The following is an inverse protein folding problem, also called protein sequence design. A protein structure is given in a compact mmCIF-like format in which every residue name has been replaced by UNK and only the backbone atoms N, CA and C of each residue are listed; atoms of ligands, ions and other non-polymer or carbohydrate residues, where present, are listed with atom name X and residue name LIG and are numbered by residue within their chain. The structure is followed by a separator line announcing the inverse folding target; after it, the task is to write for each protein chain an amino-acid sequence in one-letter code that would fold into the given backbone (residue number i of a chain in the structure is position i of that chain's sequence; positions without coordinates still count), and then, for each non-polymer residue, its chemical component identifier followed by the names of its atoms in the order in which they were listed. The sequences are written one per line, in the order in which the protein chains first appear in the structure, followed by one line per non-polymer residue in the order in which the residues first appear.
data_IF_822250888716
#
_entry.id   IF_822250888716
#
_cell.length_a   1.000
_cell.length_b   1.000
_cell.length_c   1.000
_cell.angle_alpha   90.00
_cell.angle_beta   90.00
_cell.angle_gamma   90.00
#
_symmetry.space_group_name_H-M   'P 1'
#
loop_
_entity.id
_entity.type
_entity.pdbx_description
1 polymer ?
#
# COMPACT_ATOMS: atom_id res chain seq x y z
N UNK A 1 -7.60 -3.36 -43.16
CA UNK A 1 -6.19 -3.50 -43.96
C UNK A 1 -5.57 -4.53 -42.84
N UNK A 2 -4.86 -5.88 -42.62
CA UNK A 2 -4.14 -6.05 -41.86
C UNK A 2 -2.54 -5.87 -42.57
N UNK A 3 -1.88 -5.10 -41.19
CA UNK A 3 -0.85 -4.67 -41.92
C UNK A 3 0.27 -5.71 -41.11
N UNK A 4 0.44 -7.35 -42.19
CA UNK A 4 1.50 -7.77 -41.97
C UNK A 4 2.09 -8.01 -43.05
N UNK A 5 3.43 -8.55 -43.31
CA UNK A 5 3.99 -9.42 -44.33
C UNK A 5 5.34 -9.95 -43.73
N UNK A 6 5.72 -10.99 -44.64
CA UNK A 6 6.99 -11.90 -44.06
C UNK A 6 7.78 -10.97 -43.63
N UNK A 7 8.60 -11.13 -42.97
CA UNK A 7 10.08 -10.44 -42.18
C UNK A 7 11.15 -10.66 -43.33
N UNK A 8 11.59 -9.56 -43.47
CA UNK A 8 13.16 -9.85 -44.84
C UNK A 8 14.38 -9.31 -44.30
N UNK A 9 15.30 -9.61 -44.35
CA UNK A 9 16.63 -8.94 -44.39
C UNK A 9 17.11 -7.87 -46.04
N UNK A 10 17.14 -6.47 -45.03
CA UNK A 10 17.36 -6.10 -46.89
C UNK A 10 18.84 -5.50 -46.61
N UNK A 11 19.70 -5.77 -47.81
CA UNK A 11 20.79 -4.94 -47.82
C UNK A 11 21.21 -3.42 -48.39
N UNK A 12 21.04 -2.54 -47.77
CA UNK A 12 20.99 -0.98 -47.97
C UNK A 12 22.35 -0.21 -48.58
N UNK A 13 22.41 -0.08 -50.35
CA UNK A 13 23.45 0.33 -50.94
C UNK A 13 22.93 1.49 -51.45
N UNK A 14 23.24 2.72 -50.76
CA UNK A 14 22.79 3.92 -50.57
C UNK A 14 21.21 4.36 -50.87
N UNK A 15 20.95 4.81 -52.15
CA UNK A 15 19.40 4.95 -52.42
C UNK A 15 18.52 3.48 -52.89
N UNK A 16 19.05 2.26 -52.57
CA UNK A 16 18.46 0.96 -53.07
C UNK A 16 18.45 0.03 -51.82
N UNK A 17 17.25 -0.47 -51.26
CA UNK A 17 16.89 -1.64 -50.29
C UNK A 17 16.68 -2.96 -51.13
N UNK A 18 17.52 -3.51 -51.36
CA UNK A 18 17.75 -4.71 -52.16
C UNK A 18 17.20 -5.93 -51.03
N UNK A 19 16.30 -6.84 -50.99
CA UNK A 19 15.59 -7.79 -50.34
C UNK A 19 16.70 -9.17 -50.41
N UNK A 20 17.34 -9.26 -49.67
CA UNK A 20 18.44 -10.50 -49.54
C UNK A 20 18.24 -12.02 -48.98
N UNK A 21 17.07 -12.01 -47.90
CA UNK A 21 16.68 -13.42 -47.66
C UNK A 21 14.69 -12.58 -46.79
N UNK A 22 14.28 -13.55 -47.26
CA UNK A 22 12.75 -13.66 -46.70
C UNK A 22 13.17 -15.23 -45.69
N UNK A 23 12.58 -14.60 -43.79
CA UNK A 23 12.83 -15.23 -43.05
C UNK A 23 11.69 -16.09 -43.12
N UNK A 24 11.67 -17.30 -43.06
CA UNK A 24 10.27 -18.30 -43.18
C UNK A 24 9.80 -18.39 -41.62
N UNK A 25 8.47 -18.18 -41.61
CA UNK A 25 7.48 -18.25 -40.65
C UNK A 25 8.26 -17.13 -39.48
N UNK A 26 8.90 -15.88 -39.90
CA UNK A 26 8.79 -14.65 -39.42
C UNK A 26 8.03 -13.66 -40.42
N UNK A 27 7.14 -12.84 -39.29
CA UNK A 27 6.30 -11.74 -39.62
C UNK A 27 6.67 -10.18 -39.51
N UNK A 28 6.64 -9.09 -40.04
CA UNK A 28 6.91 -7.57 -40.04
C UNK A 28 5.71 -7.33 -40.18
N UNK A 29 5.15 -6.16 -39.03
CA UNK A 29 3.85 -5.29 -38.80
C UNK A 29 4.25 -4.21 -38.66
N UNK A 30 3.20 -3.64 -38.30
CA UNK A 30 2.71 -2.57 -38.06
C UNK A 30 3.07 -1.88 -36.21
N UNK A 31 3.01 -2.88 -35.51
CA UNK A 31 3.18 -3.40 -34.21
C UNK A 31 4.46 -4.34 -34.45
N UNK A 32 5.57 -4.32 -33.55
CA UNK A 32 6.62 -5.44 -33.23
C UNK A 32 5.91 -6.40 -32.71
N UNK A 33 4.97 -6.22 -31.56
CA UNK A 33 4.32 -6.81 -30.41
C UNK A 33 3.53 -8.02 -31.26
N UNK A 34 2.72 -7.23 -32.16
CA UNK A 34 1.69 -8.27 -32.96
C UNK A 34 2.27 -9.00 -33.80
N UNK A 35 4.04 -8.31 -34.26
CA UNK A 35 4.25 -8.98 -35.52
C UNK A 35 5.00 -10.70 -35.10
N UNK A 36 5.53 -10.42 -33.40
CA UNK A 36 6.21 -11.32 -33.38
C UNK A 36 5.29 -12.37 -32.78
N UNK A 37 3.77 -11.88 -31.81
CA UNK A 37 3.22 -12.89 -31.87
C UNK A 37 2.48 -13.73 -33.04
N UNK A 38 2.50 -13.44 -34.43
CA UNK A 38 1.72 -13.79 -35.55
C UNK A 38 3.31 -15.29 -35.42
N UNK A 39 4.50 -14.73 -35.28
CA UNK A 39 5.62 -15.37 -36.46
C UNK A 39 6.05 -16.77 -35.47
N UNK A 40 6.80 -18.10 -35.64
CA UNK A 40 7.29 -19.04 -35.23
C UNK A 40 8.15 -19.13 -35.47
N UNK A 41 9.17 -20.04 -34.10
CA UNK A 41 10.10 -20.45 -34.14
C UNK A 41 10.87 -21.20 -35.04
N UNK A 42 10.49 -22.21 -35.55
CA UNK A 42 10.63 -22.70 -36.75
C UNK A 42 11.83 -22.84 -37.36
N UNK A 43 12.26 -21.86 -37.99
CA UNK A 43 13.73 -21.29 -38.61
C UNK A 43 14.85 -21.36 -37.52
N UNK A 44 14.55 -21.45 -36.19
CA UNK A 44 15.56 -22.19 -35.44
C UNK A 44 15.98 -23.44 -35.52
N UNK A 45 15.14 -24.45 -35.44
CA UNK A 45 14.99 -25.71 -35.68
C UNK A 45 15.69 -26.50 -37.42
N UNK A 46 16.07 -25.50 -38.01
CA UNK A 46 16.32 -25.86 -39.09
C UNK A 46 17.74 -25.46 -39.62
N UNK A 47 18.85 -26.13 -40.02
CA UNK A 47 20.34 -25.94 -39.82
C UNK A 47 20.26 -24.58 -41.40
N UNK A 48 19.41 -25.24 -42.08
CA UNK A 48 20.16 -24.48 -43.75
C UNK A 48 19.10 -23.02 -43.29
N UNK A 49 18.03 -22.36 -42.25
CA UNK A 49 17.76 -21.37 -41.81
C UNK A 49 18.75 -20.59 -41.17
N UNK A 50 19.15 -21.37 -39.43
CA UNK A 50 20.10 -20.29 -39.07
C UNK A 50 21.33 -20.46 -39.45
N UNK A 51 21.71 -21.26 -40.76
CA UNK A 51 23.12 -20.92 -41.35
C UNK A 51 22.75 -19.64 -42.20
N UNK A 52 21.88 -19.55 -42.89
CA UNK A 52 21.45 -18.22 -43.83
C UNK A 52 21.49 -16.83 -42.74
N UNK A 53 20.77 -17.05 -42.10
CA UNK A 53 20.97 -16.04 -40.57
C UNK A 53 22.65 -15.40 -39.92
N UNK A 54 22.97 -16.87 -40.02
CA UNK A 54 24.50 -16.39 -39.74
C UNK A 54 25.62 -15.63 -40.53
N UNK A 55 25.04 -16.65 -41.63
CA UNK A 55 26.03 -15.94 -42.96
C UNK A 55 25.63 -14.29 -43.11
N UNK A 56 24.26 -13.47 -43.03
CA UNK A 56 24.01 -12.60 -43.18
C UNK A 56 24.32 -11.27 -42.20
N UNK A 57 24.56 -12.30 -40.84
CA UNK A 57 24.64 -10.92 -39.42
C UNK A 57 26.10 -11.22 -39.32
N UNK A 58 27.05 -12.23 -39.90
CA UNK A 58 28.42 -12.46 -40.03
C UNK A 58 28.53 -12.92 -38.41
N UNK A 59 27.74 -13.87 -37.58
CA UNK A 59 27.88 -14.52 -36.56
C UNK A 59 28.57 -15.56 -36.60
N UNK A 60 29.38 -16.18 -35.65
CA UNK A 60 29.91 -17.68 -35.61
C UNK A 60 28.81 -18.49 -35.58
N UNK A 61 29.44 -19.93 -36.75
CA UNK A 61 27.69 -20.94 -36.74
C UNK A 61 26.74 -21.16 -35.30
N UNK A 62 26.09 -20.80 -35.50
CA UNK A 62 25.09 -21.04 -34.67
C UNK A 62 24.25 -22.84 -35.12
N UNK A 63 24.47 -23.05 -34.10
CA UNK A 63 23.59 -24.46 -33.64
C UNK A 63 22.43 -24.39 -33.33
N UNK A 64 21.12 -25.61 -34.04
CA UNK A 64 20.09 -25.17 -34.52
C UNK A 64 19.57 -25.71 -33.14
N UNK A 65 18.40 -25.40 -33.00
CA UNK A 65 17.51 -25.98 -31.38
C UNK A 65 17.20 -27.56 -32.00
N UNK A 66 17.37 -28.50 -30.87
CA UNK A 66 16.93 -30.11 -31.11
C UNK A 66 15.59 -30.05 -30.79
N UNK A 67 14.98 -30.61 -31.93
CA UNK A 67 13.35 -31.18 -31.95
C UNK A 67 13.24 -32.31 -31.07
N UNK A 68 14.21 -33.20 -30.75
CA UNK A 68 13.93 -33.59 -29.76
C UNK A 68 13.87 -33.21 -28.07
N UNK A 69 14.17 -32.48 -28.01
CA UNK A 69 13.32 -31.70 -26.86
C UNK A 69 12.57 -31.28 -26.32
N UNK A 70 11.61 -30.77 -27.33
CA UNK A 70 10.04 -30.44 -27.36
C UNK A 70 8.91 -31.88 -27.15
N UNK A 71 8.37 -30.89 -25.41
CA UNK A 71 7.60 -32.07 -25.61
C UNK A 71 6.62 -31.52 -25.38
N UNK A 72 5.77 -30.39 -25.35
CA UNK A 72 4.63 -30.12 -25.55
C UNK A 72 4.60 -29.16 -26.70
N UNK A 73 5.53 -27.88 -27.12
CA UNK A 73 5.05 -27.37 -28.19
C UNK A 73 5.64 -27.71 -29.89
N UNK A 74 4.64 -27.86 -30.58
CA UNK A 74 5.15 -28.28 -32.00
C UNK A 74 6.32 -27.26 -32.96
N UNK A 75 6.76 -27.47 -33.74
CA UNK A 75 7.66 -26.79 -34.02
C UNK A 75 7.12 -25.20 -34.76
N UNK A 76 6.18 -25.58 -35.76
CA UNK A 76 5.16 -24.77 -36.49
C UNK A 76 4.23 -24.28 -35.32
N UNK A 77 4.87 -24.30 -34.00
CA UNK A 77 3.68 -23.65 -32.66
C UNK A 77 3.67 -22.00 -33.22
N UNK A 78 2.93 -20.67 -33.16
CA UNK A 78 3.43 -19.68 -33.13
C UNK A 78 3.76 -19.01 -31.21
N UNK A 79 4.17 -17.45 -31.87
CA UNK A 79 5.17 -17.13 -30.42
C UNK A 79 3.86 -16.89 -28.99
N UNK A 80 2.47 -16.65 -30.15
CA UNK A 80 1.23 -16.58 -29.35
C UNK A 80 1.20 -17.60 -28.77
N UNK A 81 0.99 -18.85 -28.84
CA UNK A 81 0.51 -19.99 -28.43
C UNK A 81 1.65 -20.21 -27.20
N UNK A 82 3.00 -20.14 -27.14
CA UNK A 82 3.97 -20.31 -26.77
C UNK A 82 3.88 -19.33 -25.34
N UNK A 83 3.60 -18.28 -25.70
CA UNK A 83 3.44 -16.90 -24.72
C UNK A 83 2.41 -17.05 -23.76
N UNK A 84 0.83 -17.77 -24.31
CA UNK A 84 -0.47 -18.04 -23.78
C UNK A 84 0.13 -19.23 -22.90
N UNK A 85 1.03 -20.01 -22.60
CA UNK A 85 1.64 -20.86 -21.71
C UNK A 85 2.91 -20.20 -21.25
N UNK A 86 3.12 -19.25 -21.15
CA UNK A 86 4.13 -18.42 -20.49
C UNK A 86 5.75 -18.77 -20.69
N UNK A 87 5.83 -19.36 -21.73
CA UNK A 87 7.11 -20.44 -22.83
C UNK A 87 7.08 -21.57 -21.79
N UNK A 88 6.83 -22.12 -21.12
CA UNK A 88 6.82 -23.57 -20.39
C UNK A 88 6.30 -24.35 -21.38
N UNK A 89 8.21 -25.00 -22.15
CA UNK A 89 7.48 -26.30 -22.48
C UNK A 89 7.60 -27.74 -21.95
N UNK A 90 8.26 -27.43 -20.74
CA UNK A 90 8.39 -28.90 -19.43
C UNK A 90 8.20 -28.36 -18.21
N UNK A 91 7.52 -28.82 -17.52
CA UNK A 91 7.69 -28.90 -15.67
C UNK A 91 8.88 -29.85 -15.33
N UNK A 92 9.83 -29.56 -14.53
CA UNK A 92 10.76 -30.55 -14.06
C UNK A 92 10.26 -30.33 -12.55
N UNK A 93 8.92 -31.51 -12.43
CA UNK A 93 8.93 -31.59 -10.95
C UNK A 93 10.06 -32.20 -9.69
N UNK A 94 10.95 -32.95 -10.40
CA UNK A 94 12.15 -33.55 -9.59
C UNK A 94 13.27 -32.30 -9.47
N UNK A 95 12.72 -31.39 -9.03
CA UNK A 95 14.12 -29.83 -9.40
C UNK A 95 13.86 -29.63 -7.57
N UNK A 96 14.99 -29.99 -6.76
CA UNK A 96 15.08 -29.62 -5.76
C UNK A 96 15.00 -27.99 -4.77
N UNK A 97 13.52 -27.57 -4.72
CA UNK A 97 13.37 -26.21 -4.08
C UNK A 97 14.20 -25.36 -3.40
N UNK A 98 14.94 -26.24 -2.71
CA UNK A 98 16.15 -25.20 -1.75
C UNK A 98 17.47 -25.11 -2.80
N UNK A 99 17.69 -26.07 -3.59
CA UNK A 99 19.02 -25.64 -4.87
C UNK A 99 18.56 -24.74 -5.49
N UNK A 100 17.26 -24.27 -6.05
CA UNK A 100 16.81 -23.22 -7.05
C UNK A 100 16.71 -21.99 -5.77
N UNK A 101 16.44 -22.01 -4.87
CA UNK A 101 15.78 -20.75 -4.06
C UNK A 101 17.69 -20.03 -3.39
N UNK A 102 18.18 -21.10 -3.40
CA UNK A 102 20.07 -21.19 -3.09
C UNK A 102 20.41 -20.15 -4.29
N UNK A 103 20.23 -20.27 -5.46
CA UNK A 103 20.58 -19.81 -6.83
C UNK A 103 20.01 -18.69 -6.98
N UNK A 104 18.74 -18.78 -6.52
CA UNK A 104 17.68 -17.57 -7.28
C UNK A 104 17.86 -16.51 -5.82
N UNK A 105 18.01 -16.60 -4.46
CA UNK A 105 17.87 -15.83 -3.83
C UNK A 105 18.49 -14.65 -3.81
N UNK A 106 17.16 -13.29 -3.52
CA UNK A 106 18.00 -12.11 -3.83
C UNK A 106 18.58 -11.81 -2.57
N UNK A 107 20.24 -10.90 -2.49
CA UNK A 107 20.68 -10.67 -1.75
C UNK A 107 20.33 -9.75 -0.31
N UNK A 108 18.98 -8.77 -0.83
CA UNK A 108 18.33 -8.24 0.13
C UNK A 108 16.71 -8.26 -0.36
N UNK A 109 16.00 -8.54 0.68
CA UNK A 109 14.50 -8.58 0.54
C UNK A 109 13.91 -7.32 1.07
N UNK A 110 13.46 -6.44 0.15
CA UNK A 110 12.54 -5.07 0.58
C UNK A 110 11.08 -5.58 0.44
N UNK A 111 10.32 -5.55 1.42
CA UNK A 111 9.12 -5.71 1.19
C UNK A 111 8.47 -4.83 1.46
N UNK A 112 7.36 -4.12 0.64
CA UNK A 112 6.14 -3.08 0.77
C UNK A 112 5.82 -3.65 1.61
N UNK A 113 5.39 -2.68 2.58
CA UNK A 113 3.86 -2.86 3.90
C UNK A 113 2.67 -2.61 2.97
N UNK A 114 2.17 -2.81 2.18
CA UNK A 114 0.64 -1.96 1.78
C UNK A 114 -0.14 -2.07 2.92
N UNK A 115 -0.72 -1.63 3.56
CA UNK A 115 -1.48 -1.32 4.77
C UNK A 115 -2.93 -1.23 4.10
N UNK A 116 -4.03 -1.94 3.73
CA UNK A 116 -4.87 -1.82 3.65
C UNK A 116 -5.72 -1.51 5.01
N UNK A 117 -6.14 -0.05 5.52
CA UNK A 117 -6.89 0.42 5.81
C UNK A 117 -8.30 -0.26 6.15
N UNK A 118 -8.43 -1.39 7.12
CA UNK A 118 -9.82 -1.90 6.93
C UNK A 118 -10.81 -1.38 7.36
N UNK A 119 -12.22 -1.77 7.11
CA UNK A 119 -13.41 -0.55 6.93
C UNK A 119 -13.54 -0.50 8.31
N UNK A 120 -13.57 -1.55 9.38
CA UNK A 120 -13.39 -1.59 10.22
C UNK A 120 -12.92 -1.22 11.47
N UNK A 121 -11.57 -0.33 11.05
CA UNK A 121 -10.28 -0.04 11.62
C UNK A 121 -10.95 1.62 11.50
N UNK A 122 -11.68 2.56 10.46
CA UNK A 122 -12.63 3.61 10.31
C UNK A 122 -13.83 3.44 11.23
N UNK A 123 -14.00 2.42 11.44
CA UNK A 123 -15.33 2.54 12.29
C UNK A 123 -14.89 2.26 13.73
N UNK A 124 -13.97 1.58 14.11
CA UNK A 124 -13.37 1.76 15.49
C UNK A 124 -12.81 3.13 15.81
N UNK A 125 -12.34 4.22 14.77
CA UNK A 125 -11.77 5.49 15.19
C UNK A 125 -13.04 6.39 15.40
N UNK A 126 -13.83 6.22 14.05
CA UNK A 126 -15.28 6.98 14.42
C UNK A 126 -16.10 6.99 16.15
N UNK A 127 -15.92 5.72 16.24
CA UNK A 127 -16.75 5.41 17.74
C UNK A 127 -16.21 5.99 18.73
N UNK A 128 -14.73 5.36 18.91
CA UNK A 128 -13.87 6.34 19.82
C UNK A 128 -14.09 7.87 19.53
N UNK A 129 -13.65 8.57 18.86
CA UNK A 129 -14.26 10.16 18.32
C UNK A 129 -15.38 10.56 18.82
N UNK A 130 -16.69 9.93 18.80
CA UNK A 130 -17.50 10.78 19.35
C UNK A 130 -17.69 9.83 20.68
N UNK A 131 -17.16 8.92 21.28
CA UNK A 131 -17.27 8.61 22.67
C UNK A 131 -16.02 9.49 23.40
N UNK A 132 -14.90 9.80 23.02
CA UNK A 132 -14.12 10.65 23.17
C UNK A 132 -14.69 12.22 23.29
N UNK A 133 -14.87 12.57 22.39
CA UNK A 133 -15.91 13.88 22.36
C UNK A 133 -16.74 14.38 23.21
N UNK A 134 -18.15 13.09 23.27
CA UNK A 134 -19.19 13.62 24.36
C UNK A 134 -18.58 13.74 25.82
N UNK A 135 -17.32 12.66 25.99
CA UNK A 135 -17.13 12.91 27.46
C UNK A 135 -16.08 14.23 27.70
N UNK A 136 -15.27 14.78 27.01
CA UNK A 136 -14.41 15.86 27.13
C UNK A 136 -15.44 17.19 27.20
N UNK A 137 -16.57 17.25 26.15
CA UNK A 137 -17.43 18.32 26.42
C UNK A 137 -18.74 18.41 27.59
N UNK A 138 -18.74 17.64 28.51
CA UNK A 138 -18.98 16.93 29.62
C UNK A 138 -17.77 17.90 30.62
N UNK A 139 -16.54 17.10 30.88
CA UNK A 139 -15.69 17.63 31.42
C UNK A 139 -15.32 19.65 31.53
N UNK A 140 -15.69 20.04 30.32
CA UNK A 140 -14.94 21.23 29.43
C UNK A 140 -16.64 22.24 29.93
N UNK A 141 -17.55 22.15 29.73
CA UNK A 141 -19.09 22.69 30.17
C UNK A 141 -18.97 23.47 31.67
N UNK A 142 -18.77 22.05 32.86
CA UNK A 142 -19.09 23.13 34.25
C UNK A 142 -17.88 24.31 34.50
N UNK A 143 -16.84 24.12 33.54
CA UNK A 143 -15.73 25.11 33.51
C UNK A 143 -16.32 26.33 33.02
N UNK A 144 -16.53 26.00 31.95
CA UNK A 144 -17.18 27.44 30.54
C UNK A 144 -18.00 28.22 31.61
N UNK A 145 -18.79 27.11 31.89
CA UNK A 145 -20.07 28.07 32.61
C UNK A 145 -19.87 28.48 33.63
N UNK A 146 -18.83 28.34 34.70
CA UNK A 146 -18.26 28.66 35.74
C UNK A 146 -17.38 30.64 35.36
N UNK A 147 -16.54 29.93 34.51
CA UNK A 147 -15.98 31.27 33.40
C UNK A 147 -16.78 32.47 33.39
N UNK A 148 -17.85 31.79 32.34
CA UNK A 148 -18.44 32.91 32.01
C UNK A 148 -19.49 33.29 32.86
N UNK A 149 -20.02 32.92 34.23
CA UNK A 149 -20.41 33.23 35.68
C UNK A 149 -19.46 34.27 35.91
N UNK A 150 -18.39 33.92 36.32
CA UNK A 150 -17.39 34.93 36.99
C UNK A 150 -16.84 36.04 35.90
N UNK A 151 -17.23 35.96 34.44
CA UNK A 151 -17.41 37.74 33.97
C UNK A 151 -18.10 38.05 34.03
N UNK A 152 -19.21 37.68 33.82
CA UNK A 152 -20.86 38.37 34.28
C UNK A 152 -20.71 39.05 35.49
N UNK A 153 -20.73 38.05 36.44
CA UNK A 153 -20.64 38.68 37.78
C UNK A 153 -19.32 40.02 37.60
N UNK A 154 -18.20 39.76 37.22
CA UNK A 154 -17.22 41.05 37.64
C UNK A 154 -17.89 42.48 36.37
N UNK A 155 -18.60 42.03 35.49
CA UNK A 155 -19.22 43.17 34.07
C UNK A 155 -20.00 43.92 35.26
N UNK A 156 -20.48 43.26 35.61
CA UNK A 156 -21.96 43.68 36.82
C UNK A 156 -21.96 44.68 37.65
N UNK A 157 -20.66 44.20 38.29
CA UNK A 157 -20.65 45.00 39.19
C UNK A 157 -19.30 46.14 39.04
N UNK A 158 -19.10 46.30 37.89
CA UNK A 158 -18.27 47.51 37.77
C UNK A 158 -19.09 48.66 37.12
N UNK A 159 -20.16 48.45 36.71
CA UNK A 159 -21.53 49.41 36.79
C UNK A 159 -21.38 50.16 37.54
N UNK A 160 -21.25 50.43 38.78
CA UNK A 160 -21.86 51.21 39.98
C UNK A 160 -20.83 51.67 40.98
N UNK A 161 -19.11 51.63 40.67
CA UNK A 161 -18.37 52.38 41.51
C UNK A 161 -16.97 52.83 40.37
N UNK A 162 -16.80 54.17 40.64
CA UNK A 162 -15.56 54.80 40.40
C UNK A 162 -14.72 54.01 40.62
N UNK A 163 -14.05 52.86 40.34
CA UNK A 163 -12.39 52.61 40.48
C UNK A 163 -12.21 51.79 39.38
N UNK A 164 -10.62 52.40 39.55
CA UNK A 164 -10.14 51.58 38.23
C UNK A 164 -9.59 49.92 38.90
N UNK A 165 -9.87 49.02 38.35
CA UNK A 165 -9.39 47.86 38.82
C UNK A 165 -8.31 47.25 38.37
N UNK A 166 -7.77 47.27 39.70
CA UNK A 166 -6.45 46.44 39.80
C UNK A 166 -6.79 45.04 39.17
N UNK A 167 -6.47 44.73 37.86
CA UNK A 167 -6.67 42.96 37.29
C UNK A 167 -6.15 42.14 38.08
N UNK A 168 -6.29 41.25 38.99
CA UNK A 168 -5.49 40.17 39.71
C UNK A 168 -6.24 39.33 39.23
N UNK A 169 -5.43 38.69 37.81
CA UNK A 169 -5.44 37.42 37.03
C UNK A 169 -5.77 36.20 38.44
N UNK A 170 -7.03 35.43 38.78
CA UNK A 170 -7.12 34.57 39.46
C UNK A 170 -6.09 33.56 39.70
N UNK A 171 -5.14 33.83 40.25
CA UNK A 171 -4.21 32.36 40.44
C UNK A 171 -4.89 31.56 40.03
N UNK A 172 -4.83 30.87 39.08
CA UNK A 172 -4.87 29.66 38.17
C UNK A 172 -4.08 28.39 39.06
N UNK A 173 -4.87 27.61 40.12
CA UNK A 173 -4.43 26.81 40.95
C UNK A 173 -4.67 25.29 40.58
N UNK A 174 -3.61 25.28 39.32
CA UNK A 174 -3.57 23.93 38.76
C UNK A 174 -3.37 22.75 40.56
N UNK A 175 -3.16 23.03 41.39
CA UNK A 175 -3.86 22.30 42.88
C UNK A 175 -4.93 21.72 43.00
N UNK A 176 -6.14 22.65 42.71
CA UNK A 176 -7.61 22.32 43.31
C UNK A 176 -8.05 21.69 41.91
N UNK A 177 -7.41 22.23 40.92
CA UNK A 177 -7.76 21.25 39.42
C UNK A 177 -7.36 19.53 39.65
N UNK A 178 -6.10 19.49 39.81
CA UNK A 178 -5.32 18.66 40.08
C UNK A 178 -6.00 17.31 41.43
N UNK A 179 -7.02 18.03 41.94
CA UNK A 179 -7.71 17.15 43.50
C UNK A 179 -8.61 16.90 42.99
N UNK A 180 -9.67 17.75 42.13
CA UNK A 180 -10.44 17.30 41.00
C UNK A 180 -10.55 16.28 40.29
N UNK A 181 -9.63 16.18 39.72
CA UNK A 181 -9.15 15.30 38.45
C UNK A 181 -9.05 14.08 38.84
N UNK A 182 -8.59 14.03 40.03
CA UNK A 182 -8.07 12.93 41.14
C UNK A 182 -9.10 12.43 41.81
N UNK A 183 -10.47 12.96 41.43
CA UNK A 183 -11.51 12.29 41.87
C UNK A 183 -12.89 12.07 41.11
N UNK A 184 -12.63 12.08 39.91
CA UNK A 184 -13.57 11.81 38.73
C UNK A 184 -13.26 10.29 38.41
N UNK A 185 -14.81 10.04 38.47
CA UNK A 185 -15.15 8.51 38.09
C UNK A 185 -16.29 8.63 36.50
N UNK A 186 -15.84 9.20 35.59
CA UNK A 186 -16.23 8.89 34.47
C UNK A 186 -16.91 8.49 33.75
N UNK A 187 -16.73 6.66 34.38
CA UNK A 187 -17.49 6.03 34.47
C UNK A 187 -18.43 5.34 35.21
N UNK A 188 -19.23 6.63 35.97
CA UNK A 188 -19.81 6.07 37.52
C UNK A 188 -21.03 5.97 36.58
N UNK A 189 -21.45 4.44 37.44
CA UNK A 189 -22.82 3.63 36.61
C UNK A 189 -23.62 4.49 37.99
N UNK A 190 -24.99 4.93 37.27
CA UNK A 190 -26.15 5.65 37.99
C UNK A 190 -27.24 4.79 38.80
N UNK A 191 -26.57 3.30 38.77
CA UNK A 191 -27.46 2.01 39.27
C UNK A 191 -27.44 2.42 40.93
N UNK A 192 -29.12 2.88 41.18
CA UNK A 192 -29.57 2.54 42.57
C UNK A 192 -29.09 1.54 43.93
N UNK A 193 -28.16 0.35 43.11
CA UNK A 193 -27.74 -0.67 44.02
C UNK A 193 -26.51 -0.82 43.96
N UNK A 194 -25.09 -0.09 44.69
CA UNK A 194 -23.97 -0.29 44.67
C UNK A 194 -23.66 -0.84 46.01
N UNK A 195 -23.66 -2.22 46.15
CA UNK A 195 -23.08 -3.03 46.83
C UNK A 195 -21.78 -3.47 46.85
N UNK A 196 -21.32 -3.38 45.53
CA UNK A 196 -20.37 -4.15 44.67
C UNK A 196 -18.92 -3.32 45.29
N UNK A 197 -18.21 -3.37 45.67
CA UNK A 197 -16.88 -2.48 46.00
C UNK A 197 -15.76 -3.16 45.05
N UNK A 198 -15.78 -4.00 44.38
CA UNK A 198 -15.18 -4.60 43.01
C UNK A 198 -15.22 -3.45 42.14
N UNK A 199 -16.55 -3.31 41.50
CA UNK A 199 -17.18 -2.43 40.54
C UNK A 199 -16.77 -1.27 40.53
N UNK A 200 -17.07 -0.42 41.97
CA UNK A 200 -16.52 0.51 41.88
C UNK A 200 -14.58 1.10 41.53
N UNK A 201 -13.98 -0.13 41.94
CA UNK A 201 -12.68 -0.10 41.69
C UNK A 201 -12.13 -0.10 40.62
N UNK A 202 -13.05 -1.35 39.45
CA UNK A 202 -13.05 -1.07 37.84
C UNK A 202 -13.45 0.38 37.55
N UNK A 203 -14.23 1.19 38.27
CA UNK A 203 -14.37 2.21 37.33
C UNK A 203 -13.60 3.30 37.55
N UNK A 204 -12.92 3.12 38.60
CA UNK A 204 -11.85 4.54 39.01
C UNK A 204 -10.63 4.32 38.04
N UNK A 205 -10.26 2.80 37.90
CA UNK A 205 -8.99 2.19 37.02
C UNK A 205 -9.46 2.56 35.98
N UNK A 206 -10.94 2.74 34.86
CA UNK A 206 -10.58 2.50 33.79
C UNK A 206 -10.85 3.94 33.24
N UNK A 207 -11.21 5.13 34.42
CA UNK A 207 -11.24 6.27 34.58
C UNK A 207 -10.00 6.75 34.09
N UNK A 208 -9.07 6.43 35.28
CA UNK A 208 -7.65 6.61 35.04
C UNK A 208 -6.85 6.26 34.42
N UNK A 209 -7.08 4.94 33.48
CA UNK A 209 -6.50 4.72 32.13
C UNK A 209 -6.80 5.63 30.86
N UNK A 210 -7.91 5.88 30.67
CA UNK A 210 -8.96 6.77 29.81
C UNK A 210 -7.63 7.84 29.88
N UNK A 211 -7.69 8.66 30.72
CA UNK A 211 -7.24 10.19 31.19
C UNK A 211 -5.84 10.13 30.85
N UNK A 212 -4.80 8.41 30.91
CA UNK A 212 -3.70 8.74 30.59
C UNK A 212 -3.69 8.70 28.79
N UNK A 213 -4.71 7.37 28.51
CA UNK A 213 -4.67 7.44 26.87
C UNK A 213 -4.89 8.65 26.24
N UNK A 214 -5.93 9.24 26.62
CA UNK A 214 -6.17 10.56 26.28
C UNK A 214 -5.22 11.71 26.42
N UNK A 215 -4.39 11.77 27.43
CA UNK A 215 -2.90 12.25 27.35
C UNK A 215 -2.37 12.49 26.45
N UNK A 216 -2.18 10.76 26.85
CA UNK A 216 -0.41 10.66 25.39
C UNK A 216 -1.27 10.84 23.77
N UNK A 217 -2.46 10.53 23.55
CA UNK A 217 -3.14 10.90 22.33
C UNK A 217 -2.85 12.22 21.76
N UNK A 218 -3.21 13.06 22.95
CA UNK A 218 -3.33 14.69 22.10
C UNK A 218 -1.51 14.66 22.07
N UNK A 219 -0.62 14.78 23.13
CA UNK A 219 1.07 14.73 22.82
C UNK A 219 1.00 14.43 21.90
N UNK A 220 1.17 13.20 21.21
CA UNK A 220 1.29 12.54 20.03
C UNK A 220 0.58 13.18 18.62
N UNK A 221 -0.54 13.86 18.79
CA UNK A 221 -1.17 15.04 17.55
C UNK A 221 -0.12 16.01 17.60
N UNK A 222 0.07 16.86 18.63
CA UNK A 222 0.68 17.73 18.78
C UNK A 222 2.12 17.84 18.09
N UNK A 223 2.71 17.02 17.98
CA UNK A 223 4.32 17.21 17.62
C UNK A 223 4.02 16.45 16.37
#
# INVERSE_FOLDING_TARGET
MRCFSPMSIYFSNGTYLNKLLEVPDFYTGCLQTESIRYSSLMCLFNQSCVDLISFWLNISTLNTLDIHNLNHFSVNATIESIQNEMFVDRWKVSSSHRAFYEQCRPDYCTYTLIEHKSIWLIITIIFGLIGGLMKILKLILPHFVHYIFVLNFCFHHRKNRNMVPKISFPKFSFRSIFRRFSRLNLFSSNSSNQNNEHEIHDQLLATRIFLIVFIVSVIILTI
#
